data_IF_600014744242
#
_entry.id   IF_600014744242
#
_cell.length_a   1.000
_cell.length_b   1.000
_cell.length_c   1.000
_cell.angle_alpha   90.00
_cell.angle_beta   90.00
_cell.angle_gamma   90.00
#
_symmetry.space_group_name_H-M   'P 1'
#
loop_
_entity.id
_entity.type
_entity.pdbx_description
1 polymer ?
#
# COMPACT_ATOMS: atom_id res chain seq x y z
N UNK A 1 -13.65 -1.96 14.35
CA UNK A 1 -11.63 -1.75 13.88
C UNK A 1 -11.53 -1.22 15.65
N UNK A 2 -10.04 -1.85 16.12
CA UNK A 2 -9.83 -1.76 17.52
C UNK A 2 -9.70 -0.32 17.52
N UNK A 3 -9.14 0.27 19.01
CA UNK A 3 -9.27 1.70 19.28
C UNK A 3 -7.39 1.50 19.45
N UNK A 4 -6.53 2.44 18.32
CA UNK A 4 -5.21 2.63 18.38
C UNK A 4 -4.96 4.28 17.84
N UNK A 5 -3.59 4.60 17.79
CA UNK A 5 -3.35 5.37 17.34
C UNK A 5 -2.81 5.37 16.12
N UNK A 6 -2.91 4.44 15.32
CA UNK A 6 -2.55 4.12 14.09
C UNK A 6 -4.23 3.60 12.90
N UNK A 7 -4.69 3.38 13.59
CA UNK A 7 -6.30 3.60 13.47
C UNK A 7 -6.46 5.03 13.18
N UNK A 8 -6.17 6.06 14.13
CA UNK A 8 -6.57 7.75 14.23
C UNK A 8 -5.52 7.61 12.92
N UNK A 9 -4.06 7.67 12.55
CA UNK A 9 -3.61 8.19 11.69
C UNK A 9 -3.99 7.57 10.45
N UNK A 10 -4.34 6.32 10.50
CA UNK A 10 -5.07 5.61 8.86
C UNK A 10 -6.32 6.34 8.59
N UNK A 11 -7.21 6.85 9.55
CA UNK A 11 -8.38 7.49 9.12
C UNK A 11 -7.84 8.59 8.95
N UNK A 12 -7.02 9.78 9.15
CA UNK A 12 -6.59 11.19 9.29
C UNK A 12 -6.14 11.21 7.41
N UNK A 13 -5.48 9.94 7.55
CA UNK A 13 -4.99 9.62 6.13
C UNK A 13 -6.14 9.48 4.86
N UNK A 14 -7.04 8.75 5.15
CA UNK A 14 -8.73 8.71 4.32
C UNK A 14 -8.94 9.94 4.31
N UNK A 15 -9.34 10.37 5.41
CA UNK A 15 -10.36 11.69 5.07
C UNK A 15 -9.63 13.07 4.36
N UNK A 16 -8.14 13.08 4.51
CA UNK A 16 -7.12 13.97 4.03
C UNK A 16 -7.35 13.53 2.31
N UNK A 17 -7.04 12.58 1.65
CA UNK A 17 -7.28 11.90 0.68
C UNK A 17 -8.64 12.08 -0.23
N UNK A 18 -9.83 12.27 0.37
CA UNK A 18 -10.62 12.34 0.35
C UNK A 18 -12.12 11.66 0.47
N UNK A 19 -11.82 10.99 1.33
CA UNK A 19 -12.62 9.48 2.31
C UNK A 19 -13.46 10.77 3.48
N UNK A 20 -14.70 9.72 3.00
CA UNK A 20 -15.98 9.67 4.56
C UNK A 20 -15.74 8.48 5.01
N UNK A 21 -15.20 9.43 6.14
CA UNK A 21 -15.32 7.90 7.29
C UNK A 21 -16.22 7.76 8.92
N UNK A 22 -16.79 7.16 9.09
CA UNK A 22 -17.34 6.80 10.15
C UNK A 22 -17.17 5.72 10.39
N UNK A 23 -16.53 6.09 12.19
CA UNK A 23 -16.66 4.58 13.18
C UNK A 23 -17.58 4.83 14.12
N UNK A 24 -18.87 3.54 14.20
CA UNK A 24 -20.33 3.82 14.94
C UNK A 24 -19.10 3.11 16.66
N UNK A 25 -19.98 3.19 17.85
CA UNK A 25 -20.05 2.92 18.94
C UNK A 25 -19.44 1.79 18.84
N UNK A 26 -20.23 0.84 18.12
CA UNK A 26 -19.96 -1.03 17.92
C UNK A 26 -18.83 -1.35 16.97
N UNK A 27 -17.82 -0.52 16.96
CA UNK A 27 -16.77 -0.23 16.40
C UNK A 27 -16.81 -0.76 14.68
N UNK A 28 -17.89 -0.66 13.93
CA UNK A 28 -17.86 -0.78 12.50
C UNK A 28 -17.27 0.26 11.96
N UNK A 29 -16.74 0.06 10.83
CA UNK A 29 -15.98 1.44 10.26
C UNK A 29 -16.46 1.30 9.15
N UNK A 30 -17.38 2.57 8.72
CA UNK A 30 -17.74 2.89 7.33
C UNK A 30 -16.74 4.03 6.61
N UNK A 31 -16.55 3.25 4.99
CA UNK A 31 -15.49 4.76 4.48
C UNK A 31 -15.75 4.31 2.97
N UNK A 32 -16.11 5.03 2.14
CA UNK A 32 -16.05 5.38 0.63
C UNK A 32 -15.05 6.55 0.40
N UNK A 33 -14.88 6.45 -0.71
CA UNK A 33 -14.05 7.85 -1.17
C UNK A 33 -14.57 7.86 -2.57
N UNK A 34 -15.85 8.75 -2.70
CA UNK A 34 -16.01 9.13 -3.91
C UNK A 34 -15.20 9.59 -5.12
N UNK A 35 -14.38 10.62 -4.42
CA UNK A 35 -13.53 11.29 -5.08
C UNK A 35 -12.14 11.82 -4.71
N UNK A 36 -11.18 11.20 -5.03
CA UNK A 36 -9.70 11.23 -4.12
C UNK A 36 -9.30 13.38 -4.59
N UNK A 37 -9.55 13.84 -3.11
CA UNK A 37 -9.02 14.95 -3.17
C UNK A 37 -7.58 16.01 -3.65
N UNK A 38 -6.83 15.17 -3.65
CA UNK A 38 -5.27 15.47 -3.11
C UNK A 38 -4.72 13.64 -3.34
N UNK A 39 -3.46 14.11 -4.41
CA UNK A 39 -2.55 12.69 -4.24
C UNK A 39 -1.46 13.25 -3.61
N UNK A 40 -1.28 14.09 -2.78
CA UNK A 40 -0.52 14.46 -1.89
C UNK A 40 -0.23 14.06 -0.46
N UNK A 41 -0.12 13.49 0.36
CA UNK A 41 -0.15 13.58 1.91
C UNK A 41 1.31 13.69 2.52
N UNK A 42 2.10 14.84 2.08
CA UNK A 42 3.29 15.75 2.52
C UNK A 42 3.05 16.03 4.00
N UNK A 43 1.64 16.37 4.30
CA UNK A 43 1.45 17.16 5.73
C UNK A 43 0.62 15.59 6.92
N UNK A 44 1.02 14.89 6.77
CA UNK A 44 0.43 13.76 7.41
C UNK A 44 1.85 13.29 8.52
N UNK A 45 1.93 12.55 9.15
CA UNK A 45 2.46 11.70 10.35
C UNK A 45 3.92 11.08 9.56
N UNK A 46 5.30 11.92 9.89
CA UNK A 46 6.35 11.21 9.20
C UNK A 46 6.86 10.17 10.43
N UNK A 47 6.19 10.12 11.35
CA UNK A 47 5.91 9.05 12.96
C UNK A 47 6.25 7.49 12.45
N UNK A 48 5.57 7.06 11.20
CA UNK A 48 4.89 5.76 11.15
C UNK A 48 4.96 5.70 9.12
N UNK A 49 4.80 4.60 8.81
CA UNK A 49 4.79 4.23 7.22
C UNK A 49 3.93 3.94 6.85
N UNK A 50 2.42 3.85 7.40
CA UNK A 50 1.14 3.91 6.65
C UNK A 50 1.23 4.68 5.16
N UNK A 51 1.52 6.19 5.24
CA UNK A 51 1.36 7.19 3.97
C UNK A 51 2.29 5.91 2.91
N UNK A 52 2.71 5.63 2.67
CA UNK A 52 3.77 4.55 1.84
C UNK A 52 2.44 3.61 1.35
N UNK A 53 1.54 3.35 1.95
CA UNK A 53 0.70 1.99 1.24
C UNK A 53 -0.60 3.04 0.45
N UNK A 54 -0.47 4.48 1.11
CA UNK A 54 -1.57 5.14 0.08
C UNK A 54 -0.83 4.89 -1.56
N UNK A 55 0.30 4.49 -1.81
CA UNK A 55 1.07 5.15 -3.20
C UNK A 55 -0.03 4.27 -4.29
N UNK A 56 -0.13 2.67 -4.01
CA UNK A 56 -0.50 2.01 -4.97
C UNK A 56 -2.00 2.71 -5.43
N UNK A 57 -2.81 2.89 -4.52
CA UNK A 57 -4.40 3.56 -4.81
C UNK A 57 -3.92 4.79 -4.88
N UNK A 58 -3.89 5.61 -4.74
CA UNK A 58 -4.01 7.34 -5.89
C UNK A 58 -2.93 7.04 -6.77
N UNK A 59 -2.09 6.14 -7.20
CA UNK A 59 -1.48 6.14 -8.38
C UNK A 59 -2.24 5.28 -9.56
N UNK A 60 -3.55 4.47 -8.73
CA UNK A 60 -4.32 4.03 -9.95
C UNK A 60 -5.49 4.86 -9.63
N UNK A 61 -6.10 5.77 -9.05
CA UNK A 61 -7.00 6.61 -8.89
C UNK A 61 -6.37 8.12 -9.59
N UNK A 62 -5.04 8.44 -9.91
CA UNK A 62 -4.79 9.98 -9.88
C UNK A 62 -3.88 9.86 -11.49
N UNK A 63 -2.85 8.57 -11.37
CA UNK A 63 -1.97 8.56 -12.17
C UNK A 63 -0.44 9.03 -11.40
N UNK A 64 -0.39 9.55 -10.59
CA UNK A 64 0.48 10.25 -9.65
C UNK A 64 -0.02 10.10 -8.10
N UNK A 65 1.30 9.87 -6.87
CA UNK A 65 1.29 10.94 -6.04
C UNK A 65 2.50 10.80 -4.81
N UNK A 66 2.23 11.47 -4.47
CA UNK A 66 3.70 12.59 -3.63
C UNK A 66 3.42 11.88 -1.96
N UNK A 67 4.50 11.25 -0.96
CA UNK A 67 4.26 10.54 0.12
C UNK A 67 6.25 11.20 0.81
N UNK A 68 5.19 11.85 1.83
CA UNK A 68 6.60 12.34 2.86
C UNK A 68 7.81 11.13 2.63
N UNK A 69 9.31 11.68 3.23
CA UNK A 69 10.18 10.72 3.26
C UNK A 69 9.90 10.50 5.10
N UNK A 70 9.31 8.78 4.69
CA UNK A 70 9.08 8.54 5.94
C UNK A 70 10.63 8.29 7.62
N UNK A 71 9.70 9.22 8.90
CA UNK A 71 11.27 8.92 9.65
C UNK A 71 11.54 7.80 9.90
N UNK A 72 12.62 7.66 10.92
CA UNK A 72 13.56 6.29 11.05
C UNK A 72 12.34 5.88 12.12
N UNK A 73 11.96 4.71 12.31
CA UNK A 73 11.88 3.77 13.46
C UNK A 73 12.46 3.86 14.46
N UNK A 74 12.25 4.03 15.84
CA UNK A 74 12.93 4.20 17.11
C UNK A 74 14.13 3.22 17.02
N UNK A 75 13.17 1.47 16.10
CA UNK A 75 14.05 0.18 15.92
C UNK A 75 15.36 0.43 14.82
N UNK A 76 15.58 1.50 14.24
CA UNK A 76 16.33 1.50 13.30
C UNK A 76 15.99 2.24 11.88
N UNK A 77 16.79 1.78 11.00
CA UNK A 77 16.82 2.24 9.55
C UNK A 77 15.94 1.57 8.86
N UNK A 78 15.11 1.63 8.30
CA UNK A 78 14.26 0.94 7.33
C UNK A 78 14.14 1.27 5.95
N UNK A 79 15.41 0.82 5.14
CA UNK A 79 14.94 1.04 3.59
C UNK A 79 13.86 1.32 2.99
N UNK A 80 13.21 2.04 1.96
CA UNK A 80 11.94 1.59 1.00
C UNK A 80 12.55 0.74 -0.30
N UNK A 81 14.06 0.32 -0.17
CA UNK A 81 13.94 0.06 -1.65
C UNK A 81 13.42 -0.84 -2.03
N UNK A 82 12.95 -2.06 -1.39
CA UNK A 82 11.99 -3.23 -1.73
C UNK A 82 10.49 -2.37 -2.29
N UNK A 83 9.83 -1.90 -2.01
CA UNK A 83 9.01 -0.91 -1.83
C UNK A 83 9.36 -0.01 -3.73
N UNK A 84 9.88 0.48 -3.77
CA UNK A 84 10.76 1.05 -5.20
C UNK A 84 10.51 -0.19 -6.10
N UNK A 85 11.36 -0.58 -5.76
CA UNK A 85 11.94 -2.02 -6.71
C UNK A 85 10.85 -2.74 -7.42
N UNK A 86 10.25 -3.30 -6.40
CA UNK A 86 8.51 -3.83 -6.64
C UNK A 86 7.29 -2.79 -7.36
N UNK A 87 7.22 -1.66 -7.53
CA UNK A 87 6.60 -0.86 -7.71
C UNK A 87 7.54 -0.33 -9.38
N UNK A 88 8.38 -0.01 -9.48
CA UNK A 88 9.27 0.11 -10.71
C UNK A 88 9.13 -0.87 -11.58
N UNK A 89 9.32 -2.39 -11.19
CA UNK A 89 8.88 -3.13 -12.04
C UNK A 89 7.44 -3.11 -12.74
N UNK A 90 6.36 -3.09 -12.15
CA UNK A 90 5.03 -2.77 -12.35
C UNK A 90 5.07 -1.33 -13.04
N UNK A 91 5.84 -0.56 -13.61
CA UNK A 91 5.79 0.63 -14.64
C UNK A 91 5.59 1.52 -13.89
N UNK A 92 5.59 1.92 -12.42
CA UNK A 92 5.47 3.31 -11.74
C UNK A 92 7.17 3.58 -11.83
N UNK A 93 7.30 4.87 -11.79
CA UNK A 93 8.34 5.88 -11.74
C UNK A 93 8.17 6.29 -10.48
N UNK A 94 9.08 6.01 -9.45
CA UNK A 94 9.86 6.35 -8.21
C UNK A 94 10.62 7.74 -8.28
N UNK A 95 10.97 8.90 -7.99
CA UNK A 95 11.97 10.29 -7.79
C UNK A 95 11.55 9.86 -6.69
N UNK A 96 12.91 10.13 -5.91
CA UNK A 96 13.48 11.07 -4.20
C UNK A 96 13.59 12.56 -4.29
N UNK A 97 12.66 13.12 -3.72
CA UNK A 97 12.94 14.67 -3.72
C UNK A 97 13.23 14.75 -2.67
N UNK A 98 13.72 16.12 -2.27
CA UNK A 98 14.37 16.53 -0.61
C UNK A 98 13.77 16.13 0.77
N UNK A 99 12.42 16.27 0.56
CA UNK A 99 11.67 15.96 1.88
C UNK A 99 10.66 14.78 1.56
N UNK A 100 10.29 14.42 0.21
CA UNK A 100 9.39 13.08 -0.43
C UNK A 100 9.49 12.34 -1.19
N UNK A 101 9.06 11.21 -1.66
CA UNK A 101 8.81 10.61 -2.60
C UNK A 101 7.66 10.98 -3.65
N UNK A 102 7.91 10.93 -4.99
CA UNK A 102 7.45 11.39 -5.78
C UNK A 102 7.15 10.61 -6.68
N UNK A 103 5.75 9.65 -6.88
CA UNK A 103 5.63 8.59 -7.75
C UNK A 103 4.81 8.63 -9.04
N UNK A 104 4.58 8.86 -10.15
CA UNK A 104 4.03 8.34 -10.98
C UNK A 104 3.76 7.09 -12.00
N UNK A 105 2.72 7.15 -12.78
CA UNK A 105 2.91 5.89 -13.71
C UNK A 105 1.65 5.71 -14.49
N UNK A 106 1.53 5.94 -15.55
CA UNK A 106 0.30 6.42 -16.74
C UNK A 106 -0.20 4.59 -17.16
N UNK A 107 0.40 3.11 -16.91
CA UNK A 107 0.05 1.96 -16.97
C UNK A 107 1.24 1.24 -16.11
N UNK A 108 -0.01 0.68 -15.06
CA UNK A 108 0.56 0.18 -13.85
C UNK A 108 0.41 -1.71 -14.85
N UNK A 109 0.97 -2.72 -14.90
CA UNK A 109 0.76 -3.84 -15.23
C UNK A 109 1.50 -4.75 -14.19
N UNK A 110 1.19 -6.19 -14.02
CA UNK A 110 1.89 -7.19 -13.51
C UNK A 110 3.08 -7.29 -13.71
N UNK A 111 3.99 -7.86 -12.79
CA UNK A 111 5.27 -8.46 -12.87
C UNK A 111 5.15 -9.58 -12.24
N UNK A 112 7.22 -9.86 -12.39
CA UNK A 112 7.93 -11.07 -11.51
C UNK A 112 8.66 -10.31 -10.84
N UNK A 113 8.00 -10.51 -9.10
CA UNK A 113 8.71 -9.98 -8.34
C UNK A 113 9.35 -10.81 -7.11
N UNK A 114 10.42 -10.65 -6.89
CA UNK A 114 11.36 -11.27 -5.74
C UNK A 114 12.15 -10.38 -4.89
N UNK A 115 11.42 -10.26 -3.59
CA UNK A 115 11.73 -10.21 -2.69
C UNK A 115 13.38 -10.36 -1.89
N UNK A 116 14.52 -9.47 -1.74
CA UNK A 116 15.73 -9.97 -0.68
C UNK A 116 15.31 -10.93 0.75
N UNK A 117 14.36 -10.43 1.07
CA UNK A 117 13.47 -10.83 2.37
C UNK A 117 11.95 -10.64 2.28
N UNK A 118 11.27 -11.41 3.36
CA UNK A 118 10.28 -11.17 3.01
C UNK A 118 9.57 -9.82 4.32
N UNK A 119 9.48 -8.59 3.27
CA UNK A 119 8.91 -7.74 3.99
C UNK A 119 7.60 -7.23 4.28
N UNK A 120 7.17 -7.30 5.44
CA UNK A 120 5.41 -7.02 5.63
C UNK A 120 4.89 -6.06 4.20
N UNK A 121 5.60 -4.68 5.06
CA UNK A 121 5.31 -3.38 4.06
C UNK A 121 5.15 -3.32 2.92
N UNK A 122 6.32 -4.12 2.04
CA UNK A 122 6.65 -3.92 0.19
C UNK A 122 5.35 -4.94 0.06
N UNK A 123 5.41 -6.07 1.08
CA UNK A 123 4.33 -7.13 0.44
C UNK A 123 2.90 -6.31 0.24
N UNK A 124 2.48 -5.59 1.41
CA UNK A 124 1.38 -5.33 1.63
C UNK A 124 0.92 -3.87 0.14
N UNK A 125 2.10 -2.83 0.21
CA UNK A 125 2.35 -1.97 -1.22
C UNK A 125 2.03 -2.87 -2.40
N UNK A 126 2.95 -3.84 -2.59
CA UNK A 126 2.73 -4.67 -3.86
C UNK A 126 1.46 -5.14 -3.95
N UNK A 127 0.87 -5.83 -2.98
CA UNK A 127 -0.54 -6.15 -3.20
C UNK A 127 -1.89 -5.32 -3.30
N UNK A 128 -1.29 -3.77 -2.98
CA UNK A 128 -2.71 -2.67 -2.90
C UNK A 128 -2.56 -2.57 -4.47
N UNK A 129 -1.47 -2.61 -4.99
CA UNK A 129 -1.00 -1.97 -6.34
C UNK A 129 -1.38 -2.94 -7.64
N UNK A 130 -0.72 -4.12 -7.34
CA UNK A 130 -1.28 -5.52 -8.15
C UNK A 130 -2.72 -5.72 -8.30
N UNK A 131 -3.74 -5.83 -7.42
CA UNK A 131 -5.09 -5.40 -7.34
C UNK A 131 -6.09 -4.87 -8.68
N UNK A 132 -5.38 -4.07 -9.07
CA UNK A 132 -5.78 -3.03 -10.20
C UNK A 132 -5.25 -3.02 -11.45
N UNK A 133 -3.72 -3.53 -11.13
CA UNK A 133 -2.81 -3.54 -12.20
C UNK A 133 -3.34 -4.72 -13.03
N UNK A 134 -2.76 -4.42 -15.17
CA UNK A 134 -3.46 -5.06 -15.83
C UNK A 134 -2.07 -6.06 -15.80
N UNK A 135 -3.14 -7.43 -15.78
CA UNK A 135 -2.18 -9.06 -15.86
C UNK A 135 -1.86 -9.42 -14.53
N UNK A 136 -1.07 -10.60 -14.58
CA UNK A 136 -0.45 -11.13 -13.41
C UNK A 136 0.52 -10.40 -12.57
N UNK A 137 0.90 -10.44 -11.45
CA UNK A 137 1.69 -10.33 -10.65
C UNK A 137 1.88 -11.34 -9.74
N UNK A 138 2.83 -11.96 -9.88
CA UNK A 138 4.24 -12.81 -8.92
C UNK A 138 4.72 -12.11 -8.03
N UNK A 139 4.29 -12.50 -6.57
CA UNK A 139 5.40 -12.11 -5.75
C UNK A 139 5.96 -13.08 -4.75
N UNK A 140 7.45 -13.29 -4.98
CA UNK A 140 7.97 -14.70 -4.35
C UNK A 140 8.97 -13.94 -3.35
N UNK A 141 8.89 -14.73 -2.16
CA UNK A 141 9.53 -14.70 -0.79
C UNK A 141 9.41 -13.36 -0.43
N UNK A 142 7.27 -13.52 -0.27
CA UNK A 142 6.79 -12.38 0.02
C UNK A 142 6.76 -12.70 1.54
N UNK A 143 6.14 -12.07 2.17
CA UNK A 143 5.58 -12.14 3.93
C UNK A 143 4.38 -12.77 3.84
N UNK A 144 4.16 -13.42 4.79
CA UNK A 144 2.79 -14.30 4.68
C UNK A 144 2.48 -14.48 6.29
N UNK A 145 2.81 -13.23 6.99
CA UNK A 145 2.02 -13.16 8.14
C UNK A 145 0.67 -12.92 8.23
N UNK A 146 0.18 -13.02 9.61
CA UNK A 146 -1.59 -13.22 9.49
C UNK A 146 -1.98 -11.70 8.98
N UNK A 147 -1.29 -10.78 9.39
CA UNK A 147 -1.91 -9.56 8.73
C UNK A 147 -1.74 -9.44 7.52
N UNK A 148 -1.02 -10.16 6.19
CA UNK A 148 -1.04 -10.21 5.01
C UNK A 148 -2.14 -11.00 4.61
N UNK A 149 -2.22 -12.47 5.06
CA UNK A 149 -3.52 -13.19 5.13
C UNK A 149 -4.80 -12.88 5.21
N UNK A 150 -5.04 -11.51 6.41
CA UNK A 150 -6.04 -10.55 6.32
C UNK A 150 -6.11 -10.09 5.01
N UNK A 151 -5.32 -9.22 4.69
CA UNK A 151 -5.21 -8.21 4.04
C UNK A 151 -5.67 -8.92 2.54
N UNK A 152 -5.68 -10.37 2.48
CA UNK A 152 -5.95 -11.05 0.86
C UNK A 152 -6.98 -11.37 1.19
N UNK A 153 -7.81 -12.01 2.49
CA UNK A 153 -9.11 -12.59 2.60
C UNK A 153 -9.95 -10.94 2.12
N UNK A 154 -9.77 -9.74 3.22
CA UNK A 154 -10.37 -8.81 2.61
C UNK A 154 -10.59 -8.07 0.96
N UNK A 155 -9.20 -8.63 0.54
CA UNK A 155 -9.37 -8.19 -1.28
C UNK A 155 -10.04 -9.05 -1.68
N UNK A 156 -9.76 -10.26 -1.53
CA UNK A 156 -11.01 -11.66 -1.86
C UNK A 156 -11.94 -10.88 -2.14
N UNK A 157 -12.64 -10.81 -0.67
CA UNK A 157 -14.05 -10.46 -0.34
C UNK A 157 -14.38 -9.53 -0.79
N UNK A 158 -13.70 -8.68 -1.46
CA UNK A 158 -13.99 -7.49 -2.39
C UNK A 158 -13.84 -7.45 -3.90
N UNK A 159 -13.71 -8.60 -4.25
CA UNK A 159 -13.74 -9.44 -5.54
C UNK A 159 -12.41 -9.50 -6.09
N UNK A 160 -11.30 -9.03 -5.16
CA UNK A 160 -9.58 -9.24 -6.16
C UNK A 160 -9.76 -11.26 -6.24
N UNK A 161 -8.44 -11.52 -6.88
CA UNK A 161 -8.17 -13.01 -7.24
C UNK A 161 -7.19 -12.97 -6.81
N UNK A 162 -6.26 -13.10 -5.74
CA UNK A 162 -5.06 -13.31 -4.88
C UNK A 162 -5.13 -14.61 -4.46
N UNK A 163 -4.12 -15.45 -4.99
CA UNK A 163 -3.50 -16.52 -4.40
C UNK A 163 -2.37 -16.47 -3.38
N UNK A 164 -2.76 -17.66 -2.39
CA UNK A 164 -1.09 -17.50 -1.51
C UNK A 164 -0.55 -18.98 -1.45
N UNK A 165 0.60 -19.22 -1.52
CA UNK A 165 1.39 -20.33 -1.47
C UNK A 165 2.53 -20.19 -0.19
N UNK A 166 1.65 -20.25 1.30
CA UNK A 166 2.49 -19.97 2.25
C UNK A 166 3.50 -20.66 2.52
N UNK A 167 3.74 -21.81 2.09
CA UNK A 167 4.82 -22.62 2.63
C UNK A 167 6.03 -21.79 1.82
N UNK A 168 5.58 -21.43 0.35
CA UNK A 168 6.45 -21.15 -0.95
C UNK A 168 6.90 -19.75 -1.02
N UNK A 169 5.59 -18.94 0.57
CA UNK A 169 5.83 -17.61 0.69
C UNK A 169 5.58 -16.76 -1.06
N UNK A 170 4.92 -17.69 -1.68
CA UNK A 170 4.34 -17.07 -3.00
C UNK A 170 3.17 -16.37 -3.00
N UNK A 171 2.67 -15.67 -3.99
CA UNK A 171 1.59 -14.78 -3.65
C UNK A 171 1.43 -14.73 -5.01
N UNK A 172 0.22 -14.75 -6.12
CA UNK A 172 0.33 -14.44 -7.43
C UNK A 172 -1.42 -13.78 -7.10
N UNK A 173 -1.51 -12.39 -8.18
CA UNK A 173 -2.39 -11.33 -8.05
C UNK A 173 -3.11 -11.33 -9.54
N UNK A 174 -4.02 -11.47 -9.98
CA UNK A 174 -4.84 -11.21 -11.01
C UNK A 174 -5.35 -9.69 -10.74
N UNK A 175 -5.30 -8.86 -11.81
CA UNK A 175 -5.44 -7.92 -11.59
C UNK A 175 -6.38 -7.14 -12.86
#
# INVERSE_FOLDING_TARGET
>A
VPLSAEIDITRELCEHIGSDVVISDTRVCRMQTPHVRTSSVMELSRKNRIPMLALGPLLHRRGFAEIPVLGGCPIGHRPINLHVEALNKMGVRIERREHSYYAQAHDIHGADIEFEYPSVGATENTILTAVRARGVTRIANAATEPEIINLITMLNGMGAHIAVKEQAREINIEG
#
